data_IF_750244928833
#
_entry.id   IF_750244928833
#
_cell.length_a   1.000
_cell.length_b   1.000
_cell.length_c   1.000
_cell.angle_alpha   90.00
_cell.angle_beta   90.00
_cell.angle_gamma   90.00
#
_symmetry.space_group_name_H-M   'P 1'
#
loop_
_entity.id
_entity.type
_entity.pdbx_description
1 polymer ?
#
# COMPACT_ATOMS: atom_id res chain seq x y z
N UNK A 1 -31.54 18.87 -56.63
CA UNK A 1 -30.96 19.60 -55.48
C UNK A 1 -30.90 18.24 -53.89
N UNK A 2 -29.66 17.66 -53.96
CA UNK A 2 -30.22 16.94 -53.15
C UNK A 2 -29.61 17.70 -51.16
N UNK A 3 -30.35 17.39 -50.60
CA UNK A 3 -30.25 17.55 -49.14
C UNK A 3 -29.00 16.44 -48.72
N UNK A 4 -28.17 16.98 -48.29
CA UNK A 4 -27.31 15.55 -46.96
C UNK A 4 -27.69 15.84 -45.95
N UNK A 5 -28.23 15.44 -45.10
CA UNK A 5 -28.69 14.89 -43.62
C UNK A 5 -27.03 14.46 -42.79
N UNK A 6 -26.40 15.64 -42.67
CA UNK A 6 -25.08 15.26 -41.33
C UNK A 6 -26.08 14.40 -40.11
N UNK A 7 -26.04 13.28 -40.09
CA UNK A 7 -26.47 12.82 -38.83
C UNK A 7 -24.89 12.90 -37.78
N UNK A 8 -24.57 13.87 -36.76
CA UNK A 8 -24.04 14.13 -35.98
C UNK A 8 -23.89 13.18 -34.65
N UNK A 9 -23.27 12.24 -35.08
CA UNK A 9 -23.34 10.56 -33.79
C UNK A 9 -22.38 11.46 -32.65
N UNK A 10 -22.89 11.73 -31.87
CA UNK A 10 -22.15 12.27 -30.12
C UNK A 10 -21.33 10.80 -29.94
N UNK A 11 -20.42 10.58 -29.66
CA UNK A 11 -19.50 9.87 -29.48
C UNK A 11 -19.26 10.65 -27.52
N UNK A 12 -20.31 9.56 -26.65
CA UNK A 12 -19.97 10.02 -25.51
C UNK A 12 -18.72 8.96 -25.21
N UNK A 13 -17.68 9.71 -25.23
CA UNK A 13 -16.51 9.29 -24.50
C UNK A 13 -16.67 9.08 -23.31
N UNK A 14 -17.02 7.89 -22.28
CA UNK A 14 -17.27 7.65 -20.80
C UNK A 14 -15.78 7.61 -20.37
N UNK A 15 -15.33 8.90 -20.22
CA UNK A 15 -13.91 8.89 -19.15
C UNK A 15 -14.48 8.68 -17.69
N UNK A 16 -13.74 7.11 -17.37
CA UNK A 16 -14.03 6.92 -16.25
C UNK A 16 -12.37 8.05 -15.67
N UNK A 17 -13.13 9.43 -15.15
CA UNK A 17 -12.65 10.08 -14.27
C UNK A 17 -12.59 9.58 -12.98
N UNK A 18 -11.66 7.98 -12.72
CA UNK A 18 -11.30 7.45 -11.63
C UNK A 18 -10.86 9.14 -10.42
N UNK A 19 -11.76 9.12 -9.15
CA UNK A 19 -12.11 10.65 -8.58
C UNK A 19 -10.72 10.03 -7.40
N UNK A 20 -9.98 10.42 -7.44
CA UNK A 20 -9.23 10.48 -6.16
C UNK A 20 -9.25 10.45 -5.05
N UNK A 21 -9.20 9.01 -4.16
CA UNK A 21 -9.85 8.59 -3.10
C UNK A 21 -9.01 10.42 -2.07
N UNK A 22 -10.19 10.96 -1.67
CA UNK A 22 -9.75 11.63 -0.38
C UNK A 22 -9.93 11.25 0.55
N UNK A 23 -9.05 11.21 1.44
CA UNK A 23 -9.18 10.70 3.44
C UNK A 23 -9.20 12.06 3.91
N UNK A 24 -10.72 12.01 4.67
CA UNK A 24 -11.24 12.99 5.54
C UNK A 24 -10.41 12.59 6.95
N UNK A 25 -9.63 12.21 7.19
CA UNK A 25 -8.46 11.88 8.19
C UNK A 25 -6.97 12.17 8.14
N UNK A 26 -6.62 12.38 9.05
CA UNK A 26 -4.95 12.34 9.06
C UNK A 26 -4.12 11.12 8.75
N UNK A 27 -3.54 11.01 7.66
CA UNK A 27 -2.87 10.14 6.83
C UNK A 27 -1.12 10.39 6.49
N UNK A 28 -0.43 9.52 7.35
CA UNK A 28 0.95 10.04 7.53
C UNK A 28 1.81 8.54 6.77
N UNK A 29 2.61 8.69 6.17
CA UNK A 29 3.23 7.30 5.51
C UNK A 29 5.00 7.86 6.27
N UNK A 30 5.89 7.24 6.48
CA UNK A 30 6.97 6.64 7.18
C UNK A 30 8.09 6.08 6.60
N UNK A 31 9.47 6.29 6.41
CA UNK A 31 10.20 5.20 5.80
C UNK A 31 11.59 4.71 6.93
N UNK A 32 11.58 3.66 6.93
CA UNK A 32 12.70 3.41 7.86
C UNK A 32 13.41 2.27 6.27
N UNK A 33 14.78 3.21 6.19
CA UNK A 33 15.45 2.37 5.03
C UNK A 33 16.75 1.81 5.64
N UNK A 34 16.58 0.54 5.40
CA UNK A 34 18.69 0.05 5.50
C UNK A 34 19.25 -0.65 4.48
N UNK A 35 20.33 -0.39 4.21
CA UNK A 35 21.26 -0.23 3.18
C UNK A 35 21.44 -1.75 2.66
N UNK A 36 21.24 -1.69 1.58
CA UNK A 36 21.69 -3.15 0.70
C UNK A 36 23.50 -3.15 -0.12
N UNK A 37 23.78 -3.69 -0.64
CA UNK A 37 25.23 -3.84 -1.39
C UNK A 37 26.12 -4.88 -1.85
N UNK A 38 26.91 -4.51 -2.44
CA UNK A 38 27.51 -5.75 -3.22
C UNK A 38 27.97 -6.15 -4.62
N UNK A 39 29.04 -7.00 -4.45
CA UNK A 39 29.61 -6.93 -6.07
C UNK A 39 29.49 -7.88 -6.68
N UNK A 40 28.51 -9.04 -6.11
CA UNK A 40 28.70 -10.04 -6.28
C UNK A 40 26.88 -10.01 -5.94
N UNK A 41 25.91 -11.70 -6.72
CA UNK A 41 24.57 -12.03 -6.12
C UNK A 41 24.68 -12.68 -4.62
N UNK A 42 25.61 -13.25 -4.67
CA UNK A 42 25.97 -13.77 -2.99
C UNK A 42 26.86 -12.60 -1.82
N UNK A 43 27.53 -11.72 -2.29
CA UNK A 43 27.11 -10.79 -1.54
C UNK A 43 26.19 -9.86 -1.19
N UNK A 44 25.41 -9.41 -2.55
CA UNK A 44 23.99 -8.74 -2.26
C UNK A 44 23.33 -9.64 -1.27
N UNK A 45 23.32 -10.74 -1.48
CA UNK A 45 22.13 -11.83 -0.55
C UNK A 45 22.67 -11.63 0.78
N UNK A 46 24.01 -12.17 0.75
CA UNK A 46 24.53 -11.60 2.67
C UNK A 46 24.07 -10.52 3.04
N UNK A 47 24.09 -9.26 2.22
CA UNK A 47 23.64 -7.96 3.16
C UNK A 47 22.44 -8.26 3.29
N UNK A 48 21.21 -8.38 2.83
CA UNK A 48 20.01 -8.64 3.04
C UNK A 48 19.89 -9.09 3.97
N UNK A 49 20.49 -10.48 4.82
CA UNK A 49 20.36 -11.24 5.91
C UNK A 49 21.31 -10.46 6.99
N UNK A 50 22.03 -9.49 6.76
CA UNK A 50 22.57 -9.15 7.87
C UNK A 50 22.67 -7.69 8.07
N UNK A 51 21.84 -6.54 6.98
CA UNK A 51 21.44 -5.73 7.78
C UNK A 51 20.19 -5.00 7.25
N UNK A 52 19.13 -6.57 7.89
CA UNK A 52 17.59 -6.42 7.69
C UNK A 52 17.85 -6.14 9.51
N UNK A 53 16.23 -5.66 9.47
CA UNK A 53 16.01 -5.51 11.32
C UNK A 53 15.54 -7.30 11.42
N UNK A 54 15.82 -7.56 12.56
CA UNK A 54 16.14 -8.75 13.63
C UNK A 54 14.89 -9.48 13.14
N UNK A 55 13.20 -9.11 13.31
CA UNK A 55 11.97 -9.23 13.49
C UNK A 55 11.87 -9.83 11.55
N UNK A 56 12.26 -8.88 10.76
CA UNK A 56 12.09 -9.36 9.65
C UNK A 56 13.15 -10.93 9.53
N UNK A 57 14.42 -10.73 10.09
CA UNK A 57 14.84 -12.08 9.37
C UNK A 57 14.64 -13.36 10.04
N UNK A 58 13.89 -13.20 11.72
CA UNK A 58 13.14 -14.63 11.82
C UNK A 58 11.79 -14.77 10.85
N UNK A 59 10.94 -14.03 10.10
CA UNK A 59 10.26 -14.29 9.57
C UNK A 59 10.63 -14.25 7.93
N UNK A 60 11.72 -14.27 7.66
CA UNK A 60 12.07 -14.23 6.40
C UNK A 60 12.11 -13.24 5.07
N UNK A 61 11.63 -12.17 5.56
CA UNK A 61 11.19 -10.90 4.99
C UNK A 61 11.97 -10.08 4.32
N UNK A 62 12.29 -9.42 3.42
CA UNK A 62 12.85 -8.26 2.58
C UNK A 62 12.77 -7.41 2.48
N UNK A 63 11.15 -6.93 2.97
CA UNK A 63 10.72 -5.54 3.02
C UNK A 63 9.34 -5.71 3.93
N UNK A 64 8.92 -4.85 4.41
CA UNK A 64 7.94 -4.99 5.57
C UNK A 64 7.03 -3.50 5.76
N UNK A 65 5.96 -3.70 5.76
CA UNK A 65 4.72 -2.38 5.99
C UNK A 65 3.88 -2.90 6.98
N UNK A 66 4.23 -1.65 8.14
CA UNK A 66 3.76 -1.64 9.13
C UNK A 66 2.60 -0.42 8.96
N UNK A 67 1.26 -0.62 9.87
CA UNK A 67 0.50 0.32 10.07
C UNK A 67 0.14 0.85 11.72
N UNK A 68 -0.13 1.79 12.16
CA UNK A 68 -0.66 2.21 13.52
C UNK A 68 -1.96 2.95 13.14
N UNK A 69 -2.85 2.78 13.84
CA UNK A 69 -4.02 3.47 13.89
C UNK A 69 -4.25 3.98 15.44
N UNK A 70 -5.20 5.33 15.19
CA UNK A 70 -6.06 5.33 16.60
C UNK A 70 -6.96 6.56 16.39
N UNK A 71 -8.61 6.10 16.82
CA UNK A 71 -9.05 6.52 16.84
C UNK A 71 -9.73 6.57 18.34
N UNK A 72 -11.00 7.87 18.81
CA UNK A 72 -11.90 7.95 19.45
C UNK A 72 -12.84 8.02 19.23
N UNK A 73 -14.10 7.49 19.67
CA UNK A 73 -15.27 7.98 19.54
C UNK A 73 -16.65 8.04 20.47
N UNK A 74 -17.55 8.58 20.11
CA UNK A 74 -18.29 8.31 21.27
C UNK A 74 -19.35 7.06 20.93
N UNK A 75 -19.18 6.27 22.04
CA UNK A 75 -20.28 4.77 21.79
C UNK A 75 -21.58 4.97 21.33
N UNK A 76 -22.05 5.90 21.51
CA UNK A 76 -23.49 6.07 21.73
C UNK A 76 -23.94 7.28 20.39
N UNK A 77 -23.08 7.84 19.76
CA UNK A 77 -23.34 8.56 18.78
C UNK A 77 -22.34 8.57 17.73
N UNK A 78 -21.08 7.75 17.89
CA UNK A 78 -20.15 7.60 17.09
C UNK A 78 -19.89 9.04 16.56
N UNK A 79 -19.55 9.89 17.23
CA UNK A 79 -18.74 11.45 16.82
C UNK A 79 -17.31 11.16 16.97
N UNK A 80 -16.86 11.35 15.85
CA UNK A 80 -15.70 11.25 15.60
C UNK A 80 -14.73 12.28 16.76
N UNK A 81 -13.88 12.14 17.23
CA UNK A 81 -12.82 13.38 18.02
C UNK A 81 -11.84 13.23 18.10
N UNK A 82 -11.33 11.66 17.23
CA UNK A 82 -10.09 11.43 16.54
C UNK A 82 -9.84 10.57 15.81
N UNK A 83 -8.99 10.53 14.79
CA UNK A 83 -8.78 9.35 13.71
C UNK A 83 -7.57 9.70 13.34
N UNK A 84 -6.72 8.80 13.17
CA UNK A 84 -5.33 8.83 12.36
C UNK A 84 -4.66 7.51 12.09
N UNK A 85 -4.39 7.82 10.73
CA UNK A 85 -3.75 6.39 10.53
C UNK A 85 -2.11 6.81 10.26
N UNK A 86 -0.93 6.00 10.28
CA UNK A 86 0.19 6.04 9.88
C UNK A 86 0.84 4.28 9.53
N UNK A 87 0.86 4.64 8.26
CA UNK A 87 1.97 3.39 7.59
C UNK A 87 3.72 3.70 7.90
N UNK A 88 4.61 3.23 8.03
CA UNK A 88 5.63 3.16 8.45
C UNK A 88 6.12 1.74 7.38
N UNK A 89 6.99 1.98 6.24
CA UNK A 89 7.67 0.88 5.26
C UNK A 89 8.77 0.52 5.36
N UNK A 90 9.36 -0.54 5.69
CA UNK A 90 10.59 -0.73 6.62
C UNK A 90 11.36 -1.55 4.96
N UNK A 91 12.27 -0.65 4.18
CA UNK A 91 12.47 -1.33 2.88
C UNK A 91 14.24 -0.98 2.72
N UNK A 92 14.53 -2.26 2.14
CA UNK A 92 16.17 -2.11 1.54
C UNK A 92 16.18 -1.15 0.36
N UNK A 93 16.96 -0.59 0.49
CA UNK A 93 17.82 0.21 -0.40
C UNK A 93 19.26 0.40 -0.79
N UNK A 94 19.71 0.19 -2.16
CA UNK A 94 21.06 -0.12 -2.79
C UNK A 94 21.98 0.98 -2.71
N UNK A 95 22.74 0.75 -1.36
CA UNK A 95 24.15 1.75 -1.58
C UNK A 95 25.15 1.56 -2.79
N UNK A 96 24.46 2.19 -3.71
CA UNK A 96 25.43 2.47 -5.19
C UNK A 96 27.02 2.82 -4.92
N UNK A 97 27.28 2.81 -3.47
CA UNK A 97 29.26 3.27 -3.54
C UNK A 97 29.54 1.97 -3.14
N UNK A 98 29.19 1.12 -2.90
CA UNK A 98 29.54 -0.41 -2.71
C UNK A 98 29.22 -1.57 -3.53
N UNK A 99 28.06 -0.82 -4.19
CA UNK A 99 27.22 -2.15 -5.41
C UNK A 99 27.76 -1.87 -7.08
N UNK A 100 28.18 -2.39 -8.09
CA UNK A 100 28.43 -3.13 -8.90
C UNK A 100 27.06 -2.40 -9.84
N UNK A 101 27.08 -1.82 -10.88
CA UNK A 101 26.20 -1.79 -11.77
C UNK A 101 25.52 -2.86 -12.12
N UNK A 102 26.33 -3.59 -12.30
CA UNK A 102 25.95 -5.03 -12.84
C UNK A 102 24.93 -6.21 -12.12
N UNK A 103 25.44 -6.03 -10.91
CA UNK A 103 24.73 -6.25 -9.59
C UNK A 103 23.59 -6.23 -9.42
N UNK A 104 23.64 -4.50 -9.38
CA UNK A 104 22.34 -3.59 -9.44
C UNK A 104 21.51 -3.87 -9.87
N UNK A 105 21.79 -4.00 -11.43
CA UNK A 105 20.67 -4.55 -12.27
C UNK A 105 20.30 -5.36 -12.28
N UNK A 106 20.79 -6.59 -12.24
CA UNK A 106 20.30 -7.98 -11.76
C UNK A 106 19.04 -7.88 -10.51
N UNK A 107 19.28 -7.59 -9.57
CA UNK A 107 18.33 -7.26 -8.65
C UNK A 107 17.10 -6.14 -8.61
N UNK A 108 17.38 -5.82 -9.93
CA UNK A 108 16.29 -4.31 -10.17
C UNK A 108 14.80 -4.47 -10.55
N UNK A 109 14.48 -5.93 -11.13
CA UNK A 109 13.34 -6.17 -10.72
C UNK A 109 12.59 -6.82 -9.65
N UNK A 110 13.07 -7.59 -9.05
CA UNK A 110 12.70 -7.91 -7.83
C UNK A 110 13.04 -6.91 -6.56
N UNK A 111 13.48 -5.94 -6.75
CA UNK A 111 13.42 -4.91 -5.85
C UNK A 111 12.39 -4.07 -6.27
N UNK A 112 11.83 -3.70 -7.34
CA UNK A 112 10.52 -2.95 -7.96
C UNK A 112 9.92 -3.83 -7.47
N UNK A 113 9.31 -5.16 -7.54
CA UNK A 113 8.44 -5.89 -6.91
C UNK A 113 8.26 -5.65 -5.82
N UNK A 114 9.08 -6.17 -4.97
CA UNK A 114 9.33 -5.89 -3.55
C UNK A 114 8.89 -4.14 -2.78
N UNK A 115 8.72 -3.25 -3.43
CA UNK A 115 8.32 -2.08 -3.31
C UNK A 115 6.80 -1.93 -3.48
N UNK A 116 6.54 -2.55 -5.03
CA UNK A 116 4.96 -2.35 -5.33
C UNK A 116 4.09 -3.48 -4.24
N UNK A 117 5.08 -4.97 -3.76
CA UNK A 117 4.36 -5.35 -3.02
C UNK A 117 3.82 -4.61 -1.32
N UNK A 118 5.01 -3.90 -1.01
CA UNK A 118 5.15 -3.57 0.46
C UNK A 118 3.25 -2.02 -0.19
N UNK A 119 3.49 -1.41 -1.52
CA UNK A 119 2.85 -0.48 -1.59
C UNK A 119 1.14 -1.05 -1.59
N UNK A 120 1.15 -2.18 -1.99
CA UNK A 120 -0.35 -3.21 -1.99
C UNK A 120 -0.76 -3.63 -0.36
N UNK A 121 0.29 -3.70 0.97
CA UNK A 121 -0.51 -3.71 2.31
C UNK A 121 -0.42 -2.57 2.86
N UNK A 122 0.30 -1.09 2.26
CA UNK A 122 -0.22 -0.06 2.51
C UNK A 122 -1.53 0.27 2.17
N UNK A 123 -2.21 0.11 0.82
CA UNK A 123 -3.47 0.28 0.69
C UNK A 123 -4.52 -0.69 0.89
N UNK A 124 -4.12 -1.71 1.54
CA UNK A 124 -5.02 -2.55 2.11
C UNK A 124 -5.08 -1.81 3.71
N UNK A 125 -3.99 -1.21 4.09
CA UNK A 125 -4.22 -0.65 5.17
C UNK A 125 -5.31 1.16 5.56
N UNK A 126 -4.98 1.53 4.31
CA UNK A 126 -5.74 2.45 3.86
C UNK A 126 -6.80 2.33 3.70
N UNK A 127 -7.60 1.27 2.60
CA UNK A 127 -8.78 0.88 2.31
C UNK A 127 -9.58 0.52 3.85
N UNK A 128 -8.93 -0.17 4.43
CA UNK A 128 -9.67 -0.89 5.73
C UNK A 128 -10.39 0.73 6.81
N UNK A 129 -8.92 1.24 6.78
CA UNK A 129 -9.57 2.11 7.36
C UNK A 129 -9.69 3.73 7.27
N UNK A 130 -10.02 3.74 6.50
CA UNK A 130 -11.18 4.64 5.00
C UNK A 130 -12.28 4.27 5.72
N UNK A 131 -12.73 2.69 5.20
CA UNK A 131 -14.02 2.13 5.52
C UNK A 131 -14.10 1.76 7.14
N UNK A 132 -13.89 2.00 8.26
CA UNK A 132 -13.53 1.79 9.31
C UNK A 132 -14.20 3.41 10.11
N UNK A 133 -13.50 4.63 9.09
CA UNK A 133 -14.10 6.12 8.99
C UNK A 133 -15.19 6.11 8.67
N UNK A 134 -15.53 5.65 7.18
CA UNK A 134 -16.97 5.94 7.06
C UNK A 134 -18.10 5.12 7.83
N UNK A 135 -17.83 4.03 7.97
CA UNK A 135 -18.87 3.24 9.03
C UNK A 135 -19.61 4.36 10.41
N UNK A 136 -18.12 4.88 11.22
CA UNK A 136 -18.92 5.60 12.23
C UNK A 136 -19.46 6.66 11.82
N UNK A 137 -19.46 7.55 10.37
CA UNK A 137 -19.70 8.59 10.00
C UNK A 137 -21.16 8.43 9.66
N UNK A 138 -21.57 6.85 8.74
CA UNK A 138 -22.71 6.53 8.77
C UNK A 138 -23.36 6.44 10.07
N UNK A 139 -22.72 5.94 11.39
CA UNK A 139 -23.06 5.55 12.56
C UNK A 139 -23.37 6.91 13.40
N UNK A 140 -23.30 8.30 13.07
CA UNK A 140 -23.75 9.11 13.48
C UNK A 140 -25.25 9.88 12.73
N UNK A 141 -25.87 8.87 12.25
CA UNK A 141 -27.55 9.09 11.31
C UNK A 141 -28.22 8.41 12.66
N UNK A 142 -27.76 7.88 13.44
CA UNK A 142 -28.87 6.64 14.46
C UNK A 142 -28.83 5.36 14.77
N UNK A 143 -27.49 4.85 14.30
CA UNK A 143 -26.76 3.66 14.09
C UNK A 143 -25.45 3.25 14.51
N UNK A 144 -25.11 3.86 15.93
CA UNK A 144 -23.88 3.56 15.83
C UNK A 144 -23.67 2.53 16.72
N UNK A 145 -24.36 1.57 17.09
CA UNK A 145 -23.99 0.28 17.63
C UNK A 145 -23.92 -0.78 16.33
N UNK A 146 -24.51 -0.59 15.68
CA UNK A 146 -24.09 -1.45 14.02
C UNK A 146 -22.82 -1.05 13.35
N UNK A 147 -22.29 0.40 13.93
CA UNK A 147 -20.99 0.62 13.51
C UNK A 147 -20.20 0.12 13.75
N UNK A 148 -20.19 -0.21 15.37
CA UNK A 148 -19.24 -0.50 16.41
C UNK A 148 -19.04 -1.54 15.84
N UNK A 149 -20.32 -2.66 15.25
CA UNK A 149 -20.01 -3.94 14.71
C UNK A 149 -18.99 -4.36 13.86
N UNK A 150 -19.73 -3.21 12.82
CA UNK A 150 -18.84 -3.21 11.24
C UNK A 150 -17.50 -2.83 11.65
N UNK A 151 -17.48 -2.09 12.40
CA UNK A 151 -15.67 -1.63 12.79
C UNK A 151 -14.97 -3.43 13.27
N UNK A 152 -15.12 -3.57 13.88
CA UNK A 152 -14.55 -4.89 14.25
C UNK A 152 -14.46 -5.65 13.60
N UNK A 153 -15.72 -6.07 12.44
CA UNK A 153 -15.25 -6.80 11.22
C UNK A 153 -14.17 -6.15 10.31
N UNK A 154 -14.18 -4.63 10.50
CA UNK A 154 -13.34 -4.34 9.25
C UNK A 154 -11.64 -4.64 9.73
N UNK A 155 -11.73 -4.38 11.02
CA UNK A 155 -10.16 -4.71 11.69
C UNK A 155 -9.95 -5.69 11.63
N UNK A 156 -10.89 -6.84 12.07
CA UNK A 156 -9.75 -8.55 11.58
C UNK A 156 -10.16 -8.56 10.19
N UNK A 157 -10.66 -8.05 9.15
CA UNK A 157 -10.82 -8.14 7.41
C UNK A 157 -9.03 -7.41 7.39
N UNK A 158 -8.84 -6.31 8.13
CA UNK A 158 -7.52 -5.98 7.71
C UNK A 158 -6.29 -7.13 7.86
N UNK A 159 -6.54 -7.54 8.52
CA UNK A 159 -5.45 -8.38 9.37
C UNK A 159 -5.26 -9.66 8.49
N UNK A 160 -6.89 -10.28 8.22
CA UNK A 160 -6.76 -11.40 7.56
C UNK A 160 -6.13 -10.90 6.16
N UNK A 161 -6.72 -10.31 5.21
CA UNK A 161 -6.56 -9.98 4.12
C UNK A 161 -5.35 -9.68 4.05
N UNK A 162 -4.42 -9.16 4.49
CA UNK A 162 -2.88 -8.54 4.34
C UNK A 162 -2.14 -10.09 4.53
N UNK A 163 -2.44 -10.85 5.64
CA UNK A 163 -2.00 -12.34 5.67
C UNK A 163 -2.00 -12.92 4.39
N UNK A 164 -3.61 -13.69 3.96
CA UNK A 164 -4.00 -14.16 2.67
C UNK A 164 -3.24 -12.94 1.25
N UNK A 165 -2.77 -12.01 1.10
CA UNK A 165 -2.14 -11.07 0.37
C UNK A 165 -0.62 -11.56 0.49
N UNK A 166 0.49 -11.97 1.33
CA UNK A 166 1.52 -12.16 1.57
C UNK A 166 1.03 -14.18 0.92
N UNK A 167 0.05 -14.52 1.15
CA UNK A 167 0.20 -15.85 0.87
C UNK A 167 -0.02 -15.69 -0.27
N UNK A 168 -0.79 -15.29 -1.19
CA UNK A 168 -0.96 -15.18 -2.50
C UNK A 168 0.04 -15.15 -3.36
N UNK A 169 0.78 -13.80 -2.99
CA UNK A 169 1.63 -13.45 -3.94
C UNK A 169 3.22 -14.02 -3.46
N UNK A 170 2.97 -15.25 -2.36
CA UNK A 170 4.43 -15.82 -1.87
C UNK A 170 5.08 -14.61 -1.20
N UNK A 171 4.91 -13.63 -0.74
CA UNK A 171 5.43 -12.65 0.18
C UNK A 171 6.19 -11.92 -0.68
N UNK A 172 6.04 -11.33 -1.82
CA UNK A 172 6.06 -10.49 -3.18
C UNK A 172 6.62 -11.52 -4.24
N UNK A 173 7.25 -12.98 -4.32
CA UNK A 173 7.56 -13.43 -5.13
C UNK A 173 6.98 -13.58 -6.28
N UNK A 174 5.37 -13.33 -6.16
CA UNK A 174 4.21 -13.32 -7.54
C UNK A 174 3.73 -12.52 -7.49
N UNK A 175 3.57 -11.53 -8.42
CA UNK A 175 3.34 -10.08 -8.83
C UNK A 175 1.51 -10.60 -9.04
N UNK A 176 0.15 -10.38 -8.12
CA UNK A 176 -1.29 -10.69 -9.10
C UNK A 176 -0.88 -9.60 -10.43
N UNK A 177 -1.87 -9.85 -11.52
CA UNK A 177 -2.44 -8.73 -12.34
C UNK A 177 -3.49 -7.76 -11.78
N UNK A 178 -4.16 -8.44 -10.75
CA UNK A 178 -4.90 -8.05 -10.09
C UNK A 178 -5.24 -8.38 -8.94
N UNK A 179 -5.58 -7.40 -7.92
CA UNK A 179 -5.36 -8.32 -6.36
C UNK A 179 -6.65 -8.53 -5.98
N UNK A 180 -7.18 -9.42 -5.55
CA UNK A 180 -8.57 -9.78 -4.72
C UNK A 180 -9.33 -8.61 -4.00
N UNK A 181 -8.98 -7.92 -3.51
CA UNK A 181 -9.08 -6.96 -1.91
C UNK A 181 -9.55 -5.93 -2.30
N UNK A 182 -9.87 -5.45 -3.26
CA UNK A 182 -10.39 -4.10 -4.49
C UNK A 182 -9.16 -2.22 -3.12
N UNK A 183 -8.36 -3.02 -3.58
CA UNK A 183 -7.58 -1.59 -3.01
C UNK A 183 -7.21 -0.70 -3.89
N UNK A 184 -7.26 -0.89 -4.84
CA UNK A 184 -6.66 -0.39 -6.06
C UNK A 184 -6.95 0.71 -6.39
N UNK A 185 -7.81 1.48 -5.88
CA UNK A 185 -8.26 3.08 -6.09
C UNK A 185 -7.13 3.94 -4.67
N UNK A 186 -7.04 3.05 -4.12
CA UNK A 186 -6.07 3.61 -2.63
C UNK A 186 -4.04 3.38 -3.01
N UNK A 187 -3.72 2.43 -4.39
CA UNK A 187 -2.30 3.04 -4.40
C UNK A 187 -2.06 3.96 -4.63
N UNK A 188 -2.83 5.05 -5.38
CA UNK A 188 -2.00 6.66 -5.51
C UNK A 188 -1.52 6.82 -4.27
N UNK A 189 -2.39 6.61 -3.09
CA UNK A 189 -1.72 7.44 -1.62
C UNK A 189 -0.92 6.56 -0.87
N UNK A 190 -0.46 5.36 -1.65
CA UNK A 190 0.82 4.82 -0.80
C UNK A 190 1.50 4.63 -2.27
N UNK A 191 1.66 5.37 -2.95
CA UNK A 191 2.89 5.76 -3.87
C UNK A 191 4.44 6.14 -2.71
N UNK A 192 5.51 5.19 -3.19
CA UNK A 192 6.36 5.49 -1.82
C UNK A 192 7.34 6.40 -3.19
N UNK A 193 7.67 7.34 -2.99
CA UNK A 193 8.50 8.77 -3.70
C UNK A 193 9.96 8.44 -4.15
N UNK A 194 10.49 7.36 -3.89
CA UNK A 194 11.54 7.33 -4.39
C UNK A 194 11.91 5.57 -5.14
N UNK A 195 12.92 5.59 -5.94
CA UNK A 195 13.35 4.30 -6.56
C UNK A 195 13.83 3.51 -5.61
N UNK A 196 14.02 2.57 -5.55
CA UNK A 196 14.99 1.44 -4.78
C UNK A 196 16.05 0.96 -5.24
N UNK A 197 16.44 1.41 -6.49
CA UNK A 197 18.05 1.49 -6.77
C UNK A 197 18.19 3.14 -7.52
N UNK A 198 19.02 3.60 -6.55
CA UNK A 198 18.96 5.44 -7.02
C UNK A 198 19.68 5.65 -8.60
N UNK A 199 19.23 6.15 -9.41
CA UNK A 199 20.41 6.22 -10.16
C UNK A 199 21.68 6.80 -9.95
N UNK A 200 22.89 6.70 -10.56
CA UNK A 200 24.23 7.11 -10.61
C UNK A 200 24.08 8.58 -10.48
N UNK A 201 24.53 9.87 -9.49
CA UNK A 201 24.94 10.75 -9.66
C UNK A 201 26.75 10.77 -10.28
#
# INVERSE_FOLDING_TARGET
MKKYLISMVFIMSFFKVNAEVQLDFPFQKKFELYEVGGNSIDEIEHSFDTDRPDFMIKDGFDGHTAWKYDFYTNDDSCEINKFSLEVTYILPKFEMSKTSPESAEGFRSYMEKLYRHEQIHCALAVKSMHEVYLAFKNGQRGKCSSANDRVIELEDELVENNALFDTYTSHGEIELEKSPFGEERYLKICEIPFPPIPPRI
#
